data_IF_133837305187
#
_entry.id   IF_133837305187
#
_cell.length_a   1.000
_cell.length_b   1.000
_cell.length_c   1.000
_cell.angle_alpha   90.00
_cell.angle_beta   90.00
_cell.angle_gamma   90.00
#
_symmetry.space_group_name_H-M   'P 1'
#
loop_
_entity.id
_entity.type
_entity.pdbx_description
1 polymer ?
#
# COMPACT_ATOMS: atom_id res chain seq x y z
N UNK A 1 27.24 8.30 18.89
CA UNK A 1 25.81 7.80 18.73
C UNK A 1 25.21 8.12 18.37
N UNK A 2 24.48 7.98 17.26
CA UNK A 2 23.20 9.34 16.57
C UNK A 2 21.95 9.10 18.42
N UNK A 3 21.47 10.25 18.30
CA UNK A 3 20.98 10.66 19.64
C UNK A 3 19.52 9.97 19.17
N UNK A 4 18.70 9.55 19.92
CA UNK A 4 17.08 9.47 20.13
C UNK A 4 16.79 10.24 20.49
N UNK A 5 16.39 11.24 19.57
CA UNK A 5 15.65 12.33 19.96
C UNK A 5 14.19 12.12 20.28
N UNK A 6 13.63 12.26 21.55
CA UNK A 6 12.64 12.18 22.00
C UNK A 6 11.93 12.90 23.43
N UNK A 7 10.65 13.46 22.96
CA UNK A 7 9.74 14.31 24.05
C UNK A 7 9.11 14.01 25.02
N UNK A 8 8.93 12.81 24.80
CA UNK A 8 8.15 11.85 25.99
C UNK A 8 8.87 11.13 26.79
N UNK A 9 8.78 11.02 27.99
CA UNK A 9 9.06 9.75 28.73
C UNK A 9 9.49 8.87 27.85
N UNK A 10 10.48 7.89 28.54
CA UNK A 10 10.69 5.90 27.55
C UNK A 10 9.04 5.52 27.89
N UNK A 11 8.76 5.07 29.12
CA UNK A 11 7.49 4.50 29.43
C UNK A 11 6.11 4.64 28.89
N UNK A 12 6.41 6.10 28.01
CA UNK A 12 4.59 6.29 27.80
C UNK A 12 5.37 5.63 25.95
N UNK A 13 6.18 5.32 25.38
CA UNK A 13 6.50 4.92 24.38
C UNK A 13 5.90 3.79 24.19
N UNK A 14 4.79 3.91 23.19
CA UNK A 14 3.90 2.50 22.41
C UNK A 14 4.09 1.80 21.36
N UNK A 15 5.10 2.74 20.41
CA UNK A 15 5.19 2.46 19.08
C UNK A 15 6.39 3.03 18.95
N UNK A 16 7.15 2.47 18.19
CA UNK A 16 8.63 2.71 17.62
C UNK A 16 8.83 2.69 16.14
N UNK A 17 8.81 3.84 15.07
CA UNK A 17 8.44 3.82 13.70
C UNK A 17 10.35 3.84 13.40
N UNK A 18 10.70 3.17 12.29
CA UNK A 18 12.05 3.18 11.84
C UNK A 18 12.04 4.05 10.18
N UNK A 19 12.68 4.70 9.35
CA UNK A 19 12.71 4.63 7.90
C UNK A 19 13.49 3.83 7.23
N UNK A 20 13.04 3.37 6.11
CA UNK A 20 13.77 2.14 5.03
C UNK A 20 15.08 2.89 5.02
N UNK A 21 15.89 3.29 5.15
CA UNK A 21 17.47 3.61 5.36
C UNK A 21 18.01 3.20 3.89
N UNK A 22 17.20 3.92 2.64
CA UNK A 22 17.94 3.69 1.44
C UNK A 22 19.13 3.96 1.31
N UNK A 23 20.03 4.27 1.68
CA UNK A 23 21.52 5.04 0.92
C UNK A 23 22.93 4.35 2.33
N UNK A 24 22.50 3.45 3.05
CA UNK A 24 23.64 2.60 3.79
C UNK A 24 23.59 3.78 4.94
N UNK A 25 22.39 4.83 5.32
CA UNK A 25 23.18 5.83 6.55
C UNK A 25 21.89 5.08 7.82
N UNK A 26 22.60 5.52 8.57
CA UNK A 26 21.54 5.20 10.25
C UNK A 26 19.66 5.55 9.74
N UNK A 27 19.51 4.40 10.06
CA UNK A 27 17.65 5.26 9.99
C UNK A 27 17.22 5.44 11.14
N UNK A 28 16.26 6.26 11.11
CA UNK A 28 15.36 7.46 11.59
C UNK A 28 14.61 6.90 12.45
N UNK A 29 14.60 6.70 13.80
CA UNK A 29 13.78 6.27 14.68
C UNK A 29 12.93 7.59 15.24
N UNK A 30 11.93 7.17 15.00
CA UNK A 30 10.41 8.08 15.86
C UNK A 30 9.89 7.01 16.91
N UNK A 31 9.63 8.13 18.05
CA UNK A 31 8.57 7.54 19.21
C UNK A 31 7.42 8.41 19.57
N UNK A 32 6.89 6.99 19.40
CA UNK A 32 5.30 7.50 19.30
C UNK A 32 4.93 7.28 20.68
N UNK A 33 3.79 8.34 21.69
CA UNK A 33 3.05 7.83 22.85
C UNK A 33 1.53 7.59 22.29
N UNK A 34 0.97 6.98 23.13
CA UNK A 34 -0.44 6.51 22.30
C UNK A 34 -1.44 7.93 22.04
N UNK A 35 -1.43 8.68 22.23
CA UNK A 35 -2.26 9.96 21.96
C UNK A 35 -1.59 10.12 20.22
N UNK A 36 -0.30 10.31 20.48
CA UNK A 36 0.26 10.50 18.61
C UNK A 36 -0.08 9.39 17.76
N UNK A 37 0.22 8.33 18.22
CA UNK A 37 0.03 6.76 17.85
C UNK A 37 -1.65 6.66 17.38
N UNK A 38 -2.78 7.17 17.88
CA UNK A 38 -3.71 7.08 17.85
C UNK A 38 -4.41 8.22 16.82
N UNK A 39 -3.66 9.39 16.94
CA UNK A 39 -3.92 10.62 16.16
C UNK A 39 -3.76 10.14 14.64
N UNK A 40 -2.40 9.70 14.72
CA UNK A 40 -1.86 8.78 12.90
C UNK A 40 -2.92 7.77 12.03
N UNK A 41 -3.52 7.20 13.31
CA UNK A 41 -4.65 6.08 12.96
C UNK A 41 -6.11 6.65 12.04
N UNK A 42 -6.32 7.78 13.30
CA UNK A 42 -7.16 8.57 12.64
C UNK A 42 -7.17 9.47 11.36
N UNK A 43 -6.48 10.57 11.22
CA UNK A 43 -5.97 11.04 9.62
C UNK A 43 -5.44 10.10 9.20
N UNK A 44 -4.74 8.51 9.23
CA UNK A 44 -5.09 7.64 8.02
C UNK A 44 -6.33 7.41 6.89
N UNK A 45 -7.19 7.00 8.73
CA UNK A 45 -8.51 7.04 8.63
C UNK A 45 -9.65 7.59 7.51
N UNK A 46 -9.31 9.06 8.05
CA UNK A 46 -9.82 10.24 7.63
C UNK A 46 -9.78 10.24 5.65
N UNK A 47 -8.25 10.56 5.54
CA UNK A 47 -7.84 10.74 3.98
C UNK A 47 -8.48 9.48 3.38
N UNK A 48 -8.26 8.12 3.81
CA UNK A 48 -8.20 7.05 2.75
C UNK A 48 -9.91 6.85 2.83
N UNK A 49 -10.67 7.86 4.17
CA UNK A 49 -12.36 7.31 3.82
C UNK A 49 -12.46 8.03 2.40
N UNK A 50 -12.03 8.93 2.17
CA UNK A 50 -12.46 10.16 0.82
C UNK A 50 -12.36 8.99 -0.28
N UNK A 51 -11.39 8.55 -0.29
CA UNK A 51 -11.61 7.95 -1.91
C UNK A 51 -12.44 6.48 -1.62
N UNK A 52 -12.37 5.56 -0.35
CA UNK A 52 -12.93 4.31 0.05
C UNK A 52 -14.30 4.22 0.41
N UNK A 53 -14.80 5.78 0.92
CA UNK A 53 -16.05 5.81 1.73
C UNK A 53 -15.76 5.25 3.31
N UNK A 54 -16.45 5.11 3.90
CA UNK A 54 -16.88 4.91 5.77
C UNK A 54 -16.68 3.67 5.85
N UNK A 55 -17.21 2.89 4.93
CA UNK A 55 -16.88 1.50 5.17
C UNK A 55 -15.76 0.92 4.68
N UNK A 56 -15.78 -0.45 5.54
CA UNK A 56 -14.64 -1.59 4.73
C UNK A 56 -15.10 -1.74 3.81
N UNK A 57 -14.28 -2.19 2.91
CA UNK A 57 -14.28 -3.01 1.57
C UNK A 57 -13.19 -4.45 1.69
N UNK A 58 -13.94 -5.32 0.87
CA UNK A 58 -13.09 -6.30 0.65
C UNK A 58 -12.07 -5.94 -0.33
N UNK A 59 -10.96 -6.64 0.06
CA UNK A 59 -9.60 -5.79 0.26
C UNK A 59 -8.67 -7.40 -0.92
N UNK A 60 -8.03 -6.45 -1.86
CA UNK A 60 -6.68 -7.62 -2.58
C UNK A 60 -5.06 -6.72 -2.28
N UNK A 61 -4.75 -7.24 -1.46
CA UNK A 61 -3.00 -6.76 -1.70
C UNK A 61 -2.21 -7.79 -2.97
N UNK A 62 -1.41 -6.80 -3.70
CA UNK A 62 -0.82 -7.40 -4.36
C UNK A 62 0.48 -7.33 -4.02
N UNK A 63 0.92 -8.24 -2.97
CA UNK A 63 1.69 -9.01 -2.37
C UNK A 63 2.02 -10.88 -2.10
N UNK A 64 2.79 -10.64 -1.31
CA UNK A 64 2.91 -12.65 -0.67
C UNK A 64 2.36 -12.08 1.11
N UNK A 65 1.56 -13.05 1.43
CA UNK A 65 1.30 -12.92 2.77
C UNK A 65 2.82 -12.99 3.78
N UNK A 66 3.97 -14.02 3.32
CA UNK A 66 5.08 -14.03 3.69
C UNK A 66 5.75 -12.64 4.07
N UNK A 67 5.52 -11.55 3.37
CA UNK A 67 6.42 -10.58 3.74
C UNK A 67 6.13 -9.96 5.04
N UNK A 68 5.00 -10.63 5.67
CA UNK A 68 4.59 -10.58 7.26
C UNK A 68 5.23 -11.14 8.08
N UNK A 69 5.90 -12.50 7.72
CA UNK A 69 5.95 -13.70 8.51
C UNK A 69 7.46 -13.09 9.26
N UNK A 70 8.31 -12.53 8.65
CA UNK A 70 9.35 -11.75 9.03
C UNK A 70 9.30 -10.68 10.49
N UNK A 71 8.80 -11.12 11.08
CA UNK A 71 8.77 -10.04 12.58
C UNK A 71 10.48 -8.81 12.93
N UNK A 72 11.17 -9.67 12.61
CA UNK A 72 12.53 -8.91 12.82
C UNK A 72 12.74 -8.14 11.62
N UNK A 73 11.98 -8.72 10.29
CA UNK A 73 12.81 -7.13 9.25
C UNK A 73 11.46 -6.54 9.07
N UNK A 74 11.07 -6.15 9.70
CA UNK A 74 9.63 -4.85 9.28
C UNK A 74 9.84 -4.14 8.43
N UNK A 75 9.77 -4.61 6.81
CA UNK A 75 10.03 -3.81 5.19
C UNK A 75 9.10 -3.07 5.34
N UNK A 76 9.38 -1.79 4.94
CA UNK A 76 8.44 -0.94 4.23
C UNK A 76 6.95 -1.06 4.22
N UNK A 77 7.09 -2.42 3.28
CA UNK A 77 5.98 -3.08 2.67
C UNK A 77 5.34 -4.04 3.47
N UNK A 78 5.63 -4.64 4.52
CA UNK A 78 5.18 -5.22 6.05
C UNK A 78 4.23 -3.73 6.26
N UNK A 79 4.84 -2.80 6.64
CA UNK A 79 3.93 -1.76 7.50
C UNK A 79 3.03 -1.05 6.48
N UNK A 80 3.23 -0.95 5.34
CA UNK A 80 2.19 -0.84 4.75
C UNK A 80 0.86 -1.33 4.48
N UNK A 81 1.43 -2.91 4.17
CA UNK A 81 -0.02 -3.48 4.43
C UNK A 81 -0.21 -3.73 5.43
N UNK A 82 0.19 -3.89 6.72
CA UNK A 82 -0.59 -3.47 8.15
C UNK A 82 -1.47 -2.30 7.98
N UNK A 83 -1.06 -1.52 7.63
CA UNK A 83 -1.57 0.32 7.64
C UNK A 83 -2.83 0.00 7.21
N UNK A 84 -2.64 -0.09 5.76
CA UNK A 84 -3.84 -0.36 5.23
C UNK A 84 -4.70 -1.51 5.23
N UNK A 85 -4.58 -2.59 6.17
CA UNK A 85 -5.10 -3.60 6.02
C UNK A 85 -6.31 -3.55 6.74
N UNK A 86 -6.50 -2.46 7.73
CA UNK A 86 -7.46 -2.14 9.28
C UNK A 86 -8.71 -1.28 7.88
N UNK A 87 -8.63 -1.25 6.16
CA UNK A 87 -9.91 -0.51 5.87
C UNK A 87 -10.18 -2.47 4.74
N UNK A 88 -9.49 -3.46 5.11
CA UNK A 88 -10.06 -4.35 4.65
C UNK A 88 -10.63 -5.35 5.62
N UNK A 89 -11.81 -5.96 4.93
CA UNK A 89 -13.41 -6.97 5.35
C UNK A 89 -12.86 -8.21 5.45
N UNK A 90 -12.70 -8.74 3.72
CA UNK A 90 -12.04 -10.01 3.74
C UNK A 90 -10.61 -9.55 2.92
N UNK A 91 -9.79 -10.19 3.29
CA UNK A 91 -8.48 -10.33 2.46
C UNK A 91 -7.57 -11.50 1.70
N UNK A 92 -7.62 -10.99 0.37
CA UNK A 92 -6.50 -12.26 -0.31
C UNK A 92 -4.93 -11.55 -0.59
N UNK A 93 -4.05 -12.19 -0.39
CA UNK A 93 -2.96 -11.54 -1.11
C UNK A 93 -2.80 -12.49 -2.79
N UNK A 94 -2.53 -11.55 -3.35
CA UNK A 94 -2.31 -11.99 -5.25
C UNK A 94 -1.31 -12.64 -5.53
N UNK A 95 -0.57 -12.15 -4.42
CA UNK A 95 1.04 -13.67 -5.24
C UNK A 95 1.48 -14.64 -3.94
N UNK A 96 1.74 -15.67 -4.36
CA UNK A 96 2.56 -16.84 -3.68
C UNK A 96 3.25 -16.66 -2.84
N UNK A 97 4.10 -17.52 -2.07
CA UNK A 97 5.39 -17.13 -1.65
C UNK A 97 6.84 -17.35 -2.68
N UNK A 98 6.21 -17.61 -3.89
CA UNK A 98 7.13 -17.43 -4.95
C UNK A 98 7.12 -16.16 -5.55
N UNK A 99 6.18 -15.38 -5.29
CA UNK A 99 5.82 -13.99 -5.89
C UNK A 99 5.51 -13.93 -7.46
N UNK A 100 4.44 -15.34 -7.30
CA UNK A 100 3.63 -15.46 -8.88
C UNK A 100 2.31 -15.20 -8.45
N UNK A 101 1.79 -14.97 -9.91
CA UNK A 101 0.32 -14.10 -9.57
C UNK A 101 -1.03 -15.24 -9.28
N UNK A 102 -1.60 -15.62 -8.11
CA UNK A 102 -2.28 -16.31 -8.31
C UNK A 102 -3.82 -15.91 -8.74
N UNK A 103 -3.82 -15.78 -10.14
CA UNK A 103 -4.68 -15.08 -10.75
C UNK A 103 -6.24 -16.31 -10.92
N UNK A 104 -6.07 -17.26 -10.51
CA UNK A 104 -8.13 -17.95 -10.29
C UNK A 104 -8.38 -17.61 -9.02
N UNK A 105 -7.85 -17.43 -7.86
CA UNK A 105 -7.78 -16.91 -6.42
C UNK A 105 -8.36 -15.69 -6.59
N UNK A 106 -7.47 -14.75 -7.29
CA UNK A 106 -7.77 -12.96 -8.22
C UNK A 106 -9.66 -13.00 -8.49
N UNK A 107 -9.09 -13.71 -9.44
CA UNK A 107 -10.56 -13.73 -10.49
C UNK A 107 -12.00 -14.28 -9.59
N UNK A 108 -11.65 -15.15 -8.92
CA UNK A 108 -13.03 -16.28 -7.93
C UNK A 108 -13.12 -14.93 -6.55
N UNK A 109 -12.50 -14.25 -6.33
CA UNK A 109 -12.52 -13.10 -5.11
C UNK A 109 -13.23 -11.86 -5.89
N UNK A 110 -12.82 -11.13 -7.07
CA UNK A 110 -13.15 -10.28 -7.70
C UNK A 110 -15.08 -10.61 -8.03
N UNK A 111 -15.28 -11.83 -8.52
CA UNK A 111 -16.82 -12.17 -8.81
C UNK A 111 -17.29 -12.60 -7.54
N UNK A 112 -17.02 -12.56 -6.45
CA UNK A 112 -17.57 -12.89 -5.46
C UNK A 112 -17.91 -11.56 -4.87
N UNK A 113 -17.22 -10.63 -5.09
CA UNK A 113 -17.29 -9.37 -4.43
C UNK A 113 -17.67 -8.16 -5.58
N UNK A 114 -18.26 -8.58 -6.76
CA UNK A 114 -18.78 -7.98 -8.04
C UNK A 114 -19.51 -6.48 -7.37
N UNK A 115 -20.38 -6.75 -6.84
CA UNK A 115 -21.48 -5.97 -5.72
C UNK A 115 -20.72 -4.59 -4.99
N UNK A 116 -19.67 -5.18 -4.41
CA UNK A 116 -19.21 -4.25 -3.46
C UNK A 116 -18.09 -3.21 -4.06
N UNK A 117 -17.15 -2.43 -3.77
CA UNK A 117 -16.27 -1.31 -3.72
C UNK A 117 -15.07 -2.64 -3.63
N UNK A 118 -13.89 -2.78 -4.13
CA UNK A 118 -12.76 -3.24 -3.85
C UNK A 118 -11.86 -2.66 -3.86
N UNK A 119 -11.12 -2.24 -2.16
CA UNK A 119 -9.87 -1.76 -2.13
C UNK A 119 -8.54 -2.60 -2.50
N UNK A 120 -8.04 -1.98 -3.52
CA UNK A 120 -6.24 -2.77 -3.52
C UNK A 120 -5.28 -1.78 -3.19
N UNK A 121 -4.60 -2.34 -2.88
CA UNK A 121 -3.19 -2.33 -2.30
C UNK A 121 -2.49 -3.07 -2.29
N UNK A 122 -1.17 -2.30 -2.89
CA UNK A 122 0.45 -2.55 -3.28
C UNK A 122 0.96 -1.27 -3.40
N UNK A 123 2.66 -2.17 -3.52
CA UNK A 123 3.63 -0.98 -3.85
C UNK A 123 3.72 -0.58 -5.83
N UNK A 124 3.53 0.30 -6.47
CA UNK A 124 4.14 0.55 -7.55
C UNK A 124 4.59 -0.30 -8.01
N UNK A 125 6.04 -0.90 -7.64
CA UNK A 125 6.99 -1.59 -8.56
C UNK A 125 6.34 -3.16 -8.46
N UNK A 126 5.06 -3.12 -7.49
CA UNK A 126 4.95 -4.96 -7.19
C UNK A 126 3.96 -5.05 -8.14
N UNK A 127 3.18 -4.01 -8.24
CA UNK A 127 1.59 -3.99 -9.49
C UNK A 127 2.57 -3.83 -10.52
N UNK A 128 3.14 -3.06 -10.87
CA UNK A 128 3.75 -2.99 -12.20
C UNK A 128 4.35 -4.85 -12.46
N UNK A 129 5.42 -5.08 -12.13
CA UNK A 129 6.17 -6.33 -12.09
C UNK A 129 5.22 -7.65 -11.87
N UNK A 130 4.37 -7.94 -11.13
CA UNK A 130 3.85 -9.01 -10.67
C UNK A 130 2.20 -8.99 -10.96
N UNK A 131 1.46 -7.87 -11.50
CA UNK A 131 0.34 -7.76 -11.64
C UNK A 131 -0.11 -6.96 -12.88
N UNK A 132 0.78 -6.03 -13.72
CA UNK A 132 0.54 -5.60 -14.73
C UNK A 132 0.99 -6.70 -16.10
N UNK A 133 2.74 -6.58 -15.91
CA UNK A 133 2.97 -7.64 -16.71
C UNK A 133 2.49 -8.90 -16.99
N UNK A 134 2.42 -9.41 -15.72
CA UNK A 134 1.39 -11.14 -15.82
C UNK A 134 0.24 -10.81 -16.40
N UNK A 135 -0.54 -10.22 -16.11
CA UNK A 135 -2.24 -9.52 -16.96
C UNK A 135 -1.53 -9.56 -18.79
N UNK A 136 -0.76 -8.58 -18.79
CA UNK A 136 -0.38 -8.29 -20.20
C UNK A 136 0.08 -9.59 -21.13
N UNK A 137 0.99 -10.27 -20.25
CA UNK A 137 1.62 -11.61 -20.53
C UNK A 137 0.90 -12.44 -21.01
N UNK A 138 -0.38 -12.80 -20.06
CA UNK A 138 -1.53 -14.09 -20.17
C UNK A 138 -2.39 -13.25 -21.56
N UNK A 139 -2.64 -12.10 -21.70
CA UNK A 139 -3.83 -11.26 -22.55
C UNK A 139 -5.52 -11.17 -21.70
N UNK A 140 -4.80 -10.98 -20.87
CA UNK A 140 -6.27 -10.98 -20.01
C UNK A 140 -6.55 -9.48 -19.79
N UNK A 141 -8.15 -9.21 -19.61
CA UNK A 141 -9.21 -8.18 -19.31
C UNK A 141 -9.63 -8.64 -17.95
N UNK A 142 -9.58 -7.96 -17.01
CA UNK A 142 -9.88 -8.26 -15.69
C UNK A 142 -10.86 -7.08 -15.23
N UNK A 143 -12.17 -7.14 -14.58
CA UNK A 143 -13.23 -6.00 -14.44
C UNK A 143 -13.20 -5.42 -12.85
N UNK A 144 -12.45 -4.68 -12.82
CA UNK A 144 -12.10 -3.94 -11.78
C UNK A 144 -12.66 -2.57 -11.66
N UNK A 145 -13.56 -2.26 -12.34
CA UNK A 145 -14.19 -1.17 -12.38
C UNK A 145 -14.79 -0.48 -11.29
N UNK A 146 -15.17 -1.07 -10.15
CA UNK A 146 -15.65 -1.12 -8.80
C UNK A 146 -14.39 -0.77 -7.62
N UNK A 147 -13.24 -0.65 -8.40
CA UNK A 147 -12.13 -1.01 -7.33
C UNK A 147 -11.34 0.66 -6.93
N UNK A 148 -10.96 0.66 -5.86
CA UNK A 148 -10.18 2.02 -5.70
C UNK A 148 -8.91 1.36 -5.33
N UNK A 149 -7.46 1.62 -6.31
CA UNK A 149 -6.12 1.42 -5.87
C UNK A 149 -5.33 2.71 -5.18
N UNK A 150 -4.75 2.09 -4.46
CA UNK A 150 -4.17 2.76 -3.46
C UNK A 150 -2.59 2.06 -3.59
N UNK A 151 -1.42 3.05 -3.96
CA UNK A 151 -0.24 2.18 -4.32
C UNK A 151 0.77 3.73 -3.69
N UNK A 152 1.99 3.44 -3.31
CA UNK A 152 3.24 3.96 -3.14
C UNK A 152 3.95 3.10 -3.17
N UNK A 153 5.10 3.95 -2.74
CA UNK A 153 6.52 3.39 -2.62
C UNK A 153 7.80 3.41 -3.89
N UNK A 154 7.30 3.85 -4.76
CA UNK A 154 7.93 4.20 -6.34
C UNK A 154 8.80 3.01 -7.17
N UNK A 155 9.92 3.05 -7.55
CA UNK A 155 10.12 2.26 -8.56
C UNK A 155 11.03 1.41 -7.84
N UNK A 156 11.63 1.73 -7.01
CA UNK A 156 12.77 0.99 -6.36
C UNK A 156 14.42 0.59 -7.50
N UNK A 157 14.02 -0.56 -7.48
CA UNK A 157 15.78 -1.68 -8.32
C UNK A 157 14.62 -1.84 -9.61
N UNK A 158 13.53 -1.22 -10.17
CA UNK A 158 13.18 -1.16 -11.60
C UNK A 158 12.96 0.31 -11.90
N UNK A 159 14.19 0.70 -11.56
CA UNK A 159 14.04 2.64 -12.17
C UNK A 159 14.24 2.93 -13.34
N UNK A 160 15.15 1.65 -14.21
CA UNK A 160 15.32 1.57 -15.78
C UNK A 160 13.91 1.08 -16.32
N UNK A 161 12.77 0.90 -15.91
CA UNK A 161 11.42 0.32 -16.36
C UNK A 161 10.39 0.87 -15.85
N UNK A 162 10.95 2.18 -15.10
CA UNK A 162 9.95 3.25 -14.54
C UNK A 162 8.91 4.21 -15.96
N UNK A 163 8.10 3.95 -15.93
CA UNK A 163 6.58 4.76 -16.92
C UNK A 163 6.58 5.96 -15.67
N UNK A 164 6.05 6.51 -16.78
CA UNK A 164 4.96 8.12 -15.90
C UNK A 164 4.00 7.66 -15.44
N UNK A 165 3.30 8.07 -14.25
CA UNK A 165 2.49 7.76 -13.72
C UNK A 165 1.76 8.02 -14.43
N UNK A 166 1.18 8.80 -15.82
CA UNK A 166 -0.26 8.77 -16.15
C UNK A 166 -0.26 7.48 -16.97
N UNK A 167 1.18 7.33 -17.53
CA UNK A 167 0.86 5.98 -18.58
C UNK A 167 0.77 4.70 -17.65
N UNK A 168 1.13 4.88 -16.22
CA UNK A 168 0.47 3.67 -15.42
C UNK A 168 -0.55 3.31 -14.82
N UNK A 169 -1.64 4.51 -14.95
CA UNK A 169 -2.79 4.98 -14.39
C UNK A 169 -3.78 4.13 -15.93
N UNK A 170 -3.42 5.10 -16.86
CA UNK A 170 -4.02 4.36 -18.13
C UNK A 170 -3.63 2.60 -18.70
N UNK A 171 -2.92 1.98 -18.63
CA UNK A 171 -2.57 0.64 -18.35
C UNK A 171 -3.43 0.09 -17.48
N UNK A 172 -3.43 0.41 -16.44
CA UNK A 172 -4.61 -0.04 -15.70
C UNK A 172 -6.01 -0.09 -15.79
N UNK A 173 -6.44 1.16 -16.35
CA UNK A 173 -7.66 0.96 -16.57
C UNK A 173 -8.06 0.40 -17.78
N UNK A 174 -6.94 0.49 -18.71
CA UNK A 174 -7.21 -0.49 -19.66
C UNK A 174 -7.10 -1.75 -19.61
N UNK A 175 -6.55 -2.33 -18.71
CA UNK A 175 -6.44 -3.86 -18.44
C UNK A 175 -7.49 -4.43 -17.76
N UNK A 176 -8.19 -3.41 -16.71
CA UNK A 176 -8.93 -3.55 -15.47
C UNK A 176 -9.63 -2.59 -15.52
N UNK A 177 -10.20 -1.66 -16.39
CA UNK A 177 -11.05 -0.88 -16.01
C UNK A 177 -11.39 0.48 -14.57
N UNK A 178 -10.04 0.10 -13.98
CA UNK A 178 -9.75 0.84 -12.87
C UNK A 178 -9.73 2.39 -13.33
N UNK A 179 -10.36 3.16 -12.61
CA UNK A 179 -10.38 4.56 -12.22
C UNK A 179 -10.02 5.30 -11.14
N UNK A 180 -10.07 4.67 -10.19
CA UNK A 180 -9.80 5.67 -8.85
C UNK A 180 -8.57 4.59 -8.94
N UNK A 181 -7.37 5.46 -8.73
CA UNK A 181 -6.19 5.23 -8.95
C UNK A 181 -5.32 6.32 -7.94
N UNK A 182 -5.02 6.00 -7.12
CA UNK A 182 -4.09 7.10 -5.93
C UNK A 182 -2.41 6.80 -5.35
N UNK A 183 -1.78 7.19 -6.07
CA UNK A 183 -1.04 7.29 -4.99
C UNK A 183 -0.63 7.70 -3.49
N UNK A 184 0.44 6.97 -2.99
CA UNK A 184 0.55 7.85 -1.44
C UNK A 184 1.88 8.24 -1.34
N UNK A 185 2.32 9.13 -0.51
CA UNK A 185 3.34 9.51 -0.16
C UNK A 185 3.78 9.11 1.02
N UNK A 186 4.40 8.73 2.02
CA UNK A 186 4.15 8.90 3.53
C UNK A 186 5.96 9.29 4.21
N UNK A 187 6.50 9.54 4.91
CA UNK A 187 7.49 9.93 5.64
C UNK A 187 7.35 8.92 7.27
N UNK A 188 8.22 8.23 7.92
CA UNK A 188 8.39 7.44 8.74
C UNK A 188 8.66 9.39 9.98
N UNK A 189 9.36 10.47 9.88
CA UNK A 189 9.23 11.22 10.49
C UNK A 189 8.07 12.41 10.26
N UNK A 190 7.51 12.22 9.13
CA UNK A 190 6.21 12.91 9.40
C UNK A 190 5.05 12.18 10.35
N UNK A 191 5.39 11.99 11.18
CA UNK A 191 4.14 11.80 12.04
C UNK A 191 2.58 12.46 11.93
N UNK A 192 1.73 11.49 11.81
CA UNK A 192 0.12 11.81 12.10
C UNK A 192 -0.43 12.18 10.79
N UNK A 193 0.68 12.22 9.43
CA UNK A 193 -0.27 12.77 8.32
C UNK A 193 0.36 11.22 6.91
N UNK A 194 0.15 10.67 6.14
CA UNK A 194 0.23 10.49 4.73
C UNK A 194 -0.38 11.79 3.79
N UNK A 195 0.17 12.16 2.78
CA UNK A 195 -0.58 12.35 1.37
C UNK A 195 -0.41 11.51 0.33
N UNK A 196 -2.21 11.87 -0.29
CA UNK A 196 -2.59 11.29 -0.78
C UNK A 196 -2.76 11.72 -2.26
N UNK A 197 -2.53 11.46 -3.32
CA UNK A 197 -2.72 11.93 -5.35
C UNK A 197 -4.39 11.90 -5.07
N UNK A 198 -4.60 13.35 -4.94
CA UNK A 198 -6.51 13.64 -5.10
C UNK A 198 -6.47 13.31 -7.05
N UNK A 199 -7.71 13.25 -7.13
CA UNK A 199 -8.67 13.14 -9.26
C UNK A 199 -7.56 13.82 -10.09
N UNK A 200 -6.86 15.52 -9.50
CA UNK A 200 -6.56 16.39 -10.43
C UNK A 200 -4.86 15.72 -10.48
N UNK A 201 -4.25 14.65 -9.66
CA UNK A 201 -3.13 14.16 -10.00
C UNK A 201 -2.30 14.76 -8.73
N UNK A 202 -2.67 15.74 -8.07
CA UNK A 202 -1.67 16.54 -6.87
C UNK A 202 -2.07 15.91 -5.51
N UNK A 203 -0.69 16.02 -4.94
CA UNK A 203 -0.30 15.19 -3.93
C UNK A 203 -0.56 16.63 -2.72
#
# INVERSE_FOLDING_TARGET
KMFDFYSIPEGDIVKTMTSSGTSGQNVSRIFLDKKTALNQSKALSKIVSTYLGSKRAPMIIIDSEAVLKDRKMFSARGAGILGFSIFGTKKIYALNENMELKIDDVLCFIQKNKKNKILIFGFTFMIYQHFIKEIKKRNLKIDLSNAVLIHGGGWKKLFNESIASEEFQKTLNHLCGIKSIHDYYGMVEQTGSIFMECEYGNM
#
